data_IF_265242308456
#
_entry.id   IF_265242308456
#
_cell.length_a   1.000
_cell.length_b   1.000
_cell.length_c   1.000
_cell.angle_alpha   90.00
_cell.angle_beta   90.00
_cell.angle_gamma   90.00
#
_symmetry.space_group_name_H-M   'P 1'
#
loop_
_entity.id
_entity.type
_entity.pdbx_description
1 polymer ?
#
# COMPACT_ATOMS: atom_id res chain seq x y z
N UNK A 1 -12.06 -11.99 7.55
CA UNK A 1 -13.27 -12.00 6.60
C UNK A 1 -12.51 -11.36 5.13
N UNK A 2 -12.64 -12.26 4.11
CA UNK A 2 -11.71 -12.40 3.05
C UNK A 2 -13.62 -11.87 1.98
N UNK A 3 -13.33 -11.18 0.98
CA UNK A 3 -14.01 -10.79 0.04
C UNK A 3 -13.80 -11.14 -1.68
N UNK A 4 -14.80 -11.95 -2.00
CA UNK A 4 -14.32 -12.37 -3.50
C UNK A 4 -15.33 -11.71 -4.61
N UNK A 5 -15.72 -10.20 -4.33
CA UNK A 5 -16.29 -9.63 -5.04
C UNK A 5 -15.62 -8.03 -4.91
N UNK A 6 -15.23 -7.19 -5.81
CA UNK A 6 -15.18 -5.78 -6.18
C UNK A 6 -16.42 -5.03 -6.51
N UNK A 7 -16.98 -4.34 -5.89
CA UNK A 7 -18.52 -3.43 -6.23
C UNK A 7 -17.95 -2.27 -6.76
N UNK A 8 -18.47 -1.37 -7.72
CA UNK A 8 -18.49 -0.03 -7.75
C UNK A 8 -19.91 0.65 -7.99
N UNK A 9 -20.29 1.62 -7.16
CA UNK A 9 -21.73 2.30 -7.55
C UNK A 9 -21.72 3.49 -7.06
N UNK A 10 -22.57 4.32 -7.61
CA UNK A 10 -22.95 5.54 -7.74
C UNK A 10 -23.25 6.02 -6.36
N UNK A 11 -23.05 7.68 -6.15
CA UNK A 11 -23.52 7.82 -4.38
C UNK A 11 -24.99 8.37 -4.74
N UNK A 12 -24.97 9.16 -5.66
CA UNK A 12 -26.41 9.88 -6.22
C UNK A 12 -26.84 8.97 -7.27
N UNK A 13 -27.89 8.96 -7.87
CA UNK A 13 -28.29 8.02 -9.15
C UNK A 13 -29.31 7.46 -9.81
N UNK A 14 -29.05 6.64 -8.52
CA UNK A 14 -29.88 5.10 -8.28
C UNK A 14 -29.52 4.16 -9.49
N UNK A 15 -28.33 4.06 -10.19
CA UNK A 15 -28.04 2.86 -11.11
C UNK A 15 -27.58 2.10 -10.48
N UNK A 16 -28.14 0.26 -10.69
CA UNK A 16 -27.09 -0.73 -10.43
C UNK A 16 -25.99 -0.78 -10.25
N UNK A 17 -24.92 -1.10 -9.00
CA UNK A 17 -23.39 -1.29 -9.52
C UNK A 17 -23.28 -2.32 -9.95
N UNK A 18 -21.81 -2.05 -10.28
CA UNK A 18 -20.94 -2.95 -11.02
C UNK A 18 -20.28 -3.51 -10.41
N UNK A 19 -20.29 -4.79 -10.49
CA UNK A 19 -19.72 -6.01 -9.98
C UNK A 19 -18.71 -7.17 -10.28
N UNK A 20 -17.17 -7.34 -9.94
CA UNK A 20 -16.09 -8.02 -10.55
C UNK A 20 -16.13 -8.69 -9.65
N UNK A 21 -16.13 -10.46 -9.82
CA UNK A 21 -16.09 -11.50 -8.98
C UNK A 21 -15.03 -12.34 -9.44
N UNK A 22 -14.16 -12.21 -8.76
CA UNK A 22 -13.21 -12.91 -8.25
C UNK A 22 -13.30 -14.74 -8.62
N UNK A 23 -12.09 -15.26 -9.27
CA UNK A 23 -12.49 -17.07 -9.36
C UNK A 23 -11.95 -17.43 -8.22
N UNK A 24 -13.04 -18.77 -8.06
CA UNK A 24 -13.67 -19.54 -6.91
C UNK A 24 -12.40 -19.63 -6.10
N UNK A 25 -11.29 -19.68 -6.21
CA UNK A 25 -9.97 -19.93 -5.41
C UNK A 25 -8.91 -18.54 -4.97
N UNK A 26 -9.80 -17.52 -5.26
CA UNK A 26 -9.21 -16.15 -5.16
C UNK A 26 -9.82 -15.03 -4.39
N UNK A 27 -9.31 -14.71 -3.47
CA UNK A 27 -9.82 -13.56 -2.69
C UNK A 27 -9.69 -12.43 -2.84
N UNK A 28 -9.97 -11.02 -2.08
CA UNK A 28 -9.49 -9.96 -1.92
C UNK A 28 -8.86 -9.47 -0.87
N UNK A 29 -7.62 -9.58 -0.66
CA UNK A 29 -6.83 -9.29 0.74
C UNK A 29 -6.79 -8.19 1.49
N UNK A 30 -6.11 -6.93 0.54
CA UNK A 30 -6.73 -5.70 1.19
C UNK A 30 -7.49 -5.50 2.17
N UNK A 31 -6.87 -4.59 2.96
CA UNK A 31 -7.79 -3.68 4.34
C UNK A 31 -9.33 -2.58 3.27
N UNK A 32 -8.86 -1.93 2.25
CA UNK A 32 -8.98 -1.33 1.62
C UNK A 32 -9.02 -0.72 0.44
N UNK A 33 -9.83 -1.01 -0.93
CA UNK A 33 -8.78 -0.58 -2.12
C UNK A 33 -8.01 0.59 -2.20
N UNK A 34 -7.61 1.10 -2.93
CA UNK A 34 -6.80 2.51 -3.22
C UNK A 34 -7.19 2.55 -4.53
N UNK A 35 -7.29 4.26 -4.75
CA UNK A 35 -7.58 5.24 -6.13
C UNK A 35 -6.84 5.92 -6.22
N UNK A 36 -6.18 6.01 -7.24
CA UNK A 36 -5.85 6.48 -8.01
C UNK A 36 -5.53 6.46 -9.32
N UNK A 37 -5.31 7.94 -10.32
CA UNK A 37 -4.88 8.08 -12.11
C UNK A 37 -3.47 7.77 -11.73
N UNK A 38 -3.69 5.99 -12.46
CA UNK A 38 -2.45 5.52 -12.47
C UNK A 38 -1.63 5.81 -14.25
N UNK A 39 -2.99 6.30 -14.90
CA UNK A 39 -2.67 6.42 -16.64
C UNK A 39 -2.31 7.50 -16.92
N UNK A 40 -2.86 8.74 -16.21
CA UNK A 40 -2.71 10.09 -16.48
C UNK A 40 -4.25 10.28 -17.55
N UNK A 41 -5.47 9.75 -17.26
CA UNK A 41 -6.53 10.16 -18.14
C UNK A 41 -7.13 10.69 -17.44
N UNK A 42 -7.48 10.73 -16.01
CA UNK A 42 -7.72 12.10 -15.54
C UNK A 42 -9.01 10.83 -14.35
N UNK A 43 -9.14 9.65 -14.50
CA UNK A 43 -9.82 8.92 -13.97
C UNK A 43 -9.11 7.81 -12.92
N UNK A 44 -9.68 7.53 -12.01
CA UNK A 44 -9.09 6.79 -10.86
C UNK A 44 -9.18 5.06 -11.12
N UNK A 45 -8.07 4.37 -10.98
CA UNK A 45 -8.03 3.16 -11.33
C UNK A 45 -8.46 2.49 -9.72
N UNK A 46 -8.85 1.62 -9.31
CA UNK A 46 -8.82 0.71 -8.37
C UNK A 46 -8.05 -0.36 -8.21
N UNK A 47 -6.62 0.17 -7.13
CA UNK A 47 -5.60 -0.94 -6.69
C UNK A 47 -6.03 -1.65 -5.54
N UNK A 48 -5.62 -2.93 -5.86
CA UNK A 48 -5.51 -3.73 -4.14
C UNK A 48 -4.77 -5.09 -4.50
N UNK A 49 -4.88 -5.87 -3.49
CA UNK A 49 -4.37 -7.45 -3.61
C UNK A 49 -5.25 -8.53 -3.61
N UNK A 50 -5.22 -9.25 -4.54
CA UNK A 50 -5.78 -10.62 -4.96
C UNK A 50 -4.74 -11.96 -4.26
N UNK A 51 -5.20 -12.79 -3.28
CA UNK A 51 -4.61 -14.29 -3.38
C UNK A 51 -4.91 -15.21 -3.81
N UNK A 52 -4.59 -15.82 -4.20
CA UNK A 52 -5.07 -17.07 -4.66
C UNK A 52 -4.24 -18.37 -3.89
N UNK A 53 -4.82 -19.29 -3.39
CA UNK A 53 -4.47 -20.69 -2.69
C UNK A 53 -3.36 -21.25 -3.36
N UNK A 54 -3.16 -21.67 -4.62
CA UNK A 54 -2.10 -21.98 -5.10
C UNK A 54 -0.82 -21.47 -6.10
N UNK A 55 -1.42 -20.49 -6.29
CA UNK A 55 -0.44 -19.13 -6.94
C UNK A 55 0.20 -17.79 -5.90
N UNK A 56 0.06 -17.54 -4.28
CA UNK A 56 0.17 -16.81 -3.89
C UNK A 56 -0.07 -15.19 -4.01
N UNK A 57 0.06 -14.10 -3.65
CA UNK A 57 -0.74 -13.14 -3.84
C UNK A 57 0.05 -11.94 -5.19
N UNK A 58 -0.68 -11.22 -5.88
CA UNK A 58 -0.13 -10.34 -6.48
C UNK A 58 -1.04 -8.95 -6.61
N UNK A 59 -0.14 -7.83 -7.06
CA UNK A 59 -1.23 -6.60 -7.09
C UNK A 59 -2.39 -6.83 -8.17
N UNK A 60 -3.22 -5.80 -7.77
CA UNK A 60 -4.57 -5.77 -9.33
C UNK A 60 -5.05 -4.55 -9.18
N UNK A 61 -4.82 -4.37 -10.73
CA UNK A 61 -5.28 -2.92 -10.87
C UNK A 61 -6.66 -2.96 -11.90
N UNK A 62 -7.56 -2.09 -11.80
CA UNK A 62 -8.97 -2.50 -12.47
C UNK A 62 -9.43 -0.94 -12.33
N UNK A 63 -9.67 -0.99 -13.83
CA UNK A 63 -10.13 -0.03 -14.10
C UNK A 63 -12.12 0.66 -14.08
N UNK A 64 -12.50 1.35 -14.13
CA UNK A 64 -13.74 1.73 -14.59
C UNK A 64 -14.10 2.64 -15.36
N UNK A 65 -13.94 1.77 -16.74
CA UNK A 65 -14.93 2.02 -17.97
C UNK A 65 -16.27 1.94 -18.33
N UNK A 66 -17.25 3.15 -19.43
CA UNK A 66 -17.78 2.57 -19.87
C UNK A 66 -19.23 1.57 -18.96
N UNK A 67 -19.10 1.98 -17.59
CA UNK A 67 -19.99 1.37 -16.44
C UNK A 67 -19.51 -0.16 -16.11
N UNK A 68 -18.80 -0.30 -16.63
CA UNK A 68 -17.72 -1.84 -16.28
C UNK A 68 -16.83 -1.67 -15.30
N UNK A 69 -16.13 -2.31 -14.61
CA UNK A 69 -15.27 -3.09 -13.88
C UNK A 69 -14.53 -4.06 -14.45
N UNK A 70 -13.22 -3.88 -14.99
CA UNK A 70 -12.42 -4.74 -15.67
C UNK A 70 -11.04 -4.98 -15.30
N UNK A 71 -10.51 -5.80 -15.21
CA UNK A 71 -8.63 -6.28 -14.61
C UNK A 71 -8.31 -5.00 -15.82
N UNK A 72 -7.60 -3.99 -15.50
CA UNK A 72 -6.73 -3.26 -16.51
C UNK A 72 -5.12 -3.89 -16.49
N UNK A 73 -4.68 -4.07 -15.34
CA UNK A 73 -3.29 -5.04 -15.15
C UNK A 73 -2.74 -5.65 -14.17
N UNK A 74 -1.58 -6.99 -13.87
CA UNK A 74 -1.87 -7.09 -12.45
C UNK A 74 -0.09 -7.28 -12.49
N UNK A 75 0.26 -7.73 -11.06
CA UNK A 75 1.49 -7.98 -10.99
C UNK A 75 1.66 -9.89 -11.45
N UNK A 76 2.85 -10.07 -11.80
CA UNK A 76 3.48 -11.44 -11.06
C UNK A 76 3.29 -11.60 -9.81
N UNK A 77 3.08 -12.90 -9.78
CA UNK A 77 3.02 -13.30 -8.18
C UNK A 77 3.59 -13.41 -6.72
N UNK A 78 4.19 -13.22 -6.04
CA UNK A 78 4.89 -13.20 -5.22
C UNK A 78 5.24 -14.30 -4.81
N UNK A 79 5.74 -15.74 -5.43
CA UNK A 79 6.75 -16.55 -5.02
C UNK A 79 5.99 -18.12 -4.86
N UNK A 80 5.42 -18.87 -3.96
CA UNK A 80 4.77 -19.71 -3.77
C UNK A 80 4.54 -20.10 -2.58
N UNK A 81 2.78 -20.48 -2.49
CA UNK A 81 2.43 -20.47 -0.76
C UNK A 81 1.25 -19.46 -0.64
N UNK A 82 1.43 -19.11 0.59
CA UNK A 82 0.47 -18.01 1.04
C UNK A 82 1.04 -16.86 1.68
N UNK A 83 1.89 -15.73 0.44
CA UNK A 83 1.95 -14.62 0.61
C UNK A 83 1.69 -13.83 0.43
N UNK A 84 1.54 -12.58 1.49
CA UNK A 84 0.87 -11.22 1.36
C UNK A 84 1.81 -10.49 0.68
N UNK A 85 0.84 -9.56 0.13
CA UNK A 85 1.26 -8.55 -0.08
C UNK A 85 0.18 -7.45 0.31
N UNK A 86 0.60 -6.58 1.05
CA UNK A 86 -0.18 -5.29 1.68
C UNK A 86 0.37 -4.10 0.91
N UNK A 87 -1.16 -3.40 -0.37
CA UNK A 87 -0.67 -2.12 -1.01
C UNK A 87 -1.14 -1.21 0.38
N UNK A 88 -0.12 0.14 0.22
CA UNK A 88 0.26 0.79 1.05
C UNK A 88 -0.34 2.15 0.83
N UNK A 89 0.37 2.80 -0.91
CA UNK A 89 0.17 3.82 -1.13
C UNK A 89 0.13 3.47 -2.87
N UNK A 90 -0.28 4.58 -3.51
CA UNK A 90 -0.19 5.04 -4.93
C UNK A 90 0.24 6.63 -4.43
N UNK A 91 1.31 6.78 -5.39
CA UNK A 91 2.35 8.10 -5.18
C UNK A 91 3.48 8.29 -6.01
N UNK A 92 3.93 9.57 -6.35
CA UNK A 92 5.01 9.70 -7.47
C UNK A 92 6.48 9.98 -6.51
N UNK A 93 6.83 8.45 -6.43
CA UNK A 93 8.29 8.36 -5.64
C UNK A 93 9.27 8.42 -6.10
N UNK A 94 9.32 8.86 -7.33
CA UNK A 94 10.55 9.25 -8.13
C UNK A 94 10.28 10.83 -9.03
N UNK A 95 10.96 11.59 -8.98
CA UNK A 95 11.42 13.12 -9.55
C UNK A 95 10.60 12.97 -10.96
N UNK A 96 10.52 11.89 -11.91
CA UNK A 96 9.56 11.92 -12.97
C UNK A 96 7.77 12.04 -13.14
N UNK A 97 7.47 12.17 -11.60
CA UNK A 97 6.26 12.08 -11.18
C UNK A 97 5.42 10.95 -11.94
N UNK A 98 6.08 9.87 -12.35
CA UNK A 98 5.05 9.03 -12.47
C UNK A 98 4.56 8.13 -11.41
N UNK A 99 3.42 7.86 -11.38
CA UNK A 99 2.87 7.48 -9.88
C UNK A 99 3.02 5.62 -9.99
N UNK A 100 3.92 5.30 -8.90
CA UNK A 100 3.82 3.79 -8.53
C UNK A 100 3.40 3.11 -7.26
N UNK A 101 2.85 1.71 -7.26
CA UNK A 101 2.25 1.46 -6.74
C UNK A 101 3.22 0.45 -5.11
N UNK A 102 3.02 1.25 -3.85
CA UNK A 102 4.10 1.12 -2.79
C UNK A 102 3.23 -0.13 -1.77
N UNK A 103 4.25 -1.23 -2.26
CA UNK A 103 3.67 -2.48 -1.36
C UNK A 103 4.54 -2.92 -0.46
N UNK A 104 4.05 -3.55 0.89
CA UNK A 104 4.85 -4.67 1.80
C UNK A 104 4.63 -5.61 1.17
N UNK A 105 5.63 -6.37 1.11
CA UNK A 105 5.48 -8.06 0.71
C UNK A 105 5.77 -8.64 2.51
N UNK A 106 4.92 -9.99 2.44
CA UNK A 106 5.44 -10.54 4.09
C UNK A 106 5.05 -9.67 5.10
N UNK A 107 4.02 -8.77 4.82
CA UNK A 107 3.80 -7.46 6.14
C UNK A 107 4.11 -7.72 7.33
N UNK A 108 3.71 -8.90 7.74
CA UNK A 108 3.50 -9.24 9.39
C UNK A 108 4.48 -9.98 10.09
N UNK A 109 5.41 -10.89 9.13
CA UNK A 109 6.98 -11.18 9.53
C UNK A 109 8.27 -10.84 9.20
N UNK A 110 8.26 -9.56 8.29
CA UNK A 110 9.12 -8.34 8.43
C UNK A 110 9.88 -8.88 6.96
N UNK A 111 9.66 -8.00 5.60
CA UNK A 111 9.75 -8.90 4.12
C UNK A 111 10.14 -7.69 3.26
N UNK A 112 9.61 -7.04 2.43
CA UNK A 112 10.40 -6.52 1.16
C UNK A 112 9.23 -5.02 1.06
N UNK A 113 9.96 -3.74 1.19
CA UNK A 113 9.19 -3.11 0.10
C UNK A 113 9.39 -3.06 -1.49
N UNK A 114 8.29 -2.77 -1.75
CA UNK A 114 8.32 -3.12 -3.48
C UNK A 114 7.49 -2.20 -3.90
N UNK A 115 7.89 -1.62 -5.29
CA UNK A 115 7.40 -0.33 -6.03
C UNK A 115 6.79 -1.03 -7.00
N UNK A 116 5.67 -0.48 -7.66
CA UNK A 116 5.51 -1.17 -9.35
C UNK A 116 4.77 -0.08 -9.94
N UNK A 117 5.41 0.01 -10.95
CA UNK A 117 4.63 1.02 -12.11
C UNK A 117 3.70 0.39 -13.14
N UNK A 118 2.35 0.79 -13.77
CA UNK A 118 1.77 0.45 -14.83
C UNK A 118 2.73 0.64 -15.89
N UNK A 119 2.54 -0.53 -17.06
CA UNK A 119 3.06 -0.61 -18.05
C UNK A 119 2.17 -1.66 -19.33
N UNK A 120 1.49 -0.75 -19.70
CA UNK A 120 0.36 -1.29 -20.56
C UNK A 120 -0.78 -2.28 -19.69
N UNK A 121 -0.80 -3.34 -19.78
CA UNK A 121 -1.40 -4.51 -18.99
C UNK A 121 -1.16 -4.98 -18.07
N UNK A 122 0.05 -5.08 -17.73
CA UNK A 122 1.20 -5.02 -16.69
C UNK A 122 2.01 -4.28 -15.46
N UNK A 123 2.10 -4.52 -14.44
CA UNK A 123 2.55 -3.87 -13.14
C UNK A 123 4.27 -4.41 -13.45
N UNK A 124 4.99 -3.62 -13.91
CA UNK A 124 6.48 -3.60 -13.99
C UNK A 124 7.23 -3.22 -12.28
N UNK A 125 7.44 -4.15 -11.82
CA UNK A 125 8.44 -4.19 -10.47
C UNK A 125 9.72 -3.21 -10.51
N UNK A 126 9.43 -2.14 -10.25
CA UNK A 126 10.62 -1.11 -10.49
C UNK A 126 11.89 -0.96 -9.59
N UNK A 127 11.06 -1.11 -8.53
CA UNK A 127 12.55 -0.99 -6.95
C UNK A 127 11.93 -2.25 -6.41
N UNK A 128 12.90 -2.76 -5.38
CA UNK A 128 12.72 -3.34 -4.07
C UNK A 128 14.15 -3.37 -3.11
N UNK A 129 13.30 -3.22 -1.80
CA UNK A 129 14.45 -3.71 -0.82
C UNK A 129 14.20 -4.50 0.16
N UNK A 130 14.77 -5.51 0.56
CA UNK A 130 14.81 -6.04 2.04
C UNK A 130 15.38 -5.55 2.71
N UNK A 131 14.59 -6.00 4.20
CA UNK A 131 14.97 -5.15 5.60
C UNK A 131 14.14 -5.67 6.38
N UNK A 132 13.53 -6.28 6.02
CA UNK A 132 12.24 -6.61 7.89
C UNK A 132 11.41 -5.86 7.74
N UNK A 133 10.95 -5.08 6.56
CA UNK A 133 9.83 -3.78 7.23
C UNK A 133 8.45 -4.83 7.20
N UNK A 134 7.80 -3.79 7.59
CA UNK A 134 6.49 -4.84 8.46
C UNK A 134 5.24 -3.41 7.88
N UNK A 135 4.12 -4.00 8.24
CA UNK A 135 3.02 -2.59 7.98
C UNK A 135 2.08 -3.21 9.09
N UNK A 136 2.16 -4.65 9.82
CA UNK A 136 1.42 -4.78 10.74
C UNK A 136 2.11 -5.78 11.39
N UNK A 137 1.63 -6.31 12.75
CA UNK A 137 2.07 -7.58 13.59
C UNK A 137 0.76 -8.23 13.17
N UNK A 138 1.21 -9.94 13.06
CA UNK A 138 0.97 -11.20 13.00
C UNK A 138 0.02 -11.09 13.95
N UNK A 139 -1.40 -11.75 14.16
CA UNK A 139 -2.56 -11.42 15.24
C UNK A 139 -2.69 -10.26 15.31
N UNK A 140 -2.43 -9.18 14.94
CA UNK A 140 -2.85 -8.00 16.05
C UNK A 140 -4.09 -7.70 14.83
N UNK A 141 -5.05 -6.42 15.53
CA UNK A 141 -6.38 -5.69 14.95
C UNK A 141 -5.78 -4.34 14.41
N UNK A 142 -4.54 -3.93 14.66
CA UNK A 142 -3.69 -2.80 13.75
C UNK A 142 -2.93 -3.30 12.29
N UNK A 143 -3.80 -3.51 11.39
CA UNK A 143 -3.54 -3.76 10.17
C UNK A 143 -2.62 -2.47 9.29
N UNK A 144 -2.88 -1.54 9.32
CA UNK A 144 -2.14 -0.26 8.72
C UNK A 144 -1.13 0.24 9.55
N UNK A 145 0.08 -0.07 9.54
CA UNK A 145 0.82 0.57 10.36
C UNK A 145 1.93 1.53 9.10
N UNK A 146 1.62 1.44 8.33
CA UNK A 146 2.49 2.13 6.86
C UNK A 146 1.64 3.22 6.09
N UNK A 147 2.56 4.40 5.74
CA UNK A 147 1.71 5.26 5.09
C UNK A 147 3.00 5.54 4.45
N UNK A 148 2.34 6.73 3.10
CA UNK A 148 2.89 7.42 2.54
C UNK A 148 3.05 8.95 2.34
N UNK A 149 4.18 9.59 2.49
CA UNK A 149 4.13 11.44 2.20
C UNK A 149 5.36 11.77 2.17
N UNK A 150 5.36 13.20 2.29
CA UNK A 150 6.12 13.75 1.83
C UNK A 150 6.62 14.54 3.30
N UNK A 151 7.30 13.79 4.43
CA UNK A 151 7.62 13.82 5.84
C UNK A 151 8.72 15.24 5.99
N UNK A 152 9.35 14.80 5.43
CA UNK A 152 10.83 15.83 5.96
C UNK A 152 10.37 17.09 4.76
N UNK A 153 9.59 17.57 4.23
CA UNK A 153 9.28 19.18 3.65
C UNK A 153 10.28 18.74 2.20
N UNK A 154 11.11 17.99 2.04
CA UNK A 154 12.20 18.17 0.70
C UNK A 154 11.46 18.07 -0.44
N UNK A 155 10.01 17.75 -0.70
CA UNK A 155 9.56 17.75 -1.84
C UNK A 155 9.36 16.01 -2.09
N UNK A 156 10.26 15.27 -1.79
CA UNK A 156 10.27 13.57 -2.21
C UNK A 156 9.49 13.20 -1.34
N UNK A 157 8.44 12.12 -1.86
CA UNK A 157 6.89 11.24 -0.86
C UNK A 157 8.14 10.20 -0.61
N UNK A 158 7.80 9.75 0.75
CA UNK A 158 8.97 8.60 1.49
C UNK A 158 7.38 7.33 1.88
N UNK A 159 8.10 6.57 1.58
CA UNK A 159 7.34 5.04 2.37
C UNK A 159 7.26 4.82 4.07
N UNK A 160 6.64 4.95 4.65
CA UNK A 160 6.88 5.05 6.10
C UNK A 160 6.86 3.74 6.63
N UNK A 161 7.38 2.78 7.01
CA UNK A 161 6.84 1.46 7.54
C UNK A 161 7.64 1.03 8.50
N UNK A 162 7.04 0.50 9.68
CA UNK A 162 7.49 -0.11 10.94
C UNK A 162 8.98 -1.13 10.36
N UNK A 163 9.77 -1.31 11.66
CA UNK A 163 10.98 -2.06 11.50
C UNK A 163 10.35 -3.74 11.92
N UNK A 164 11.40 -4.79 11.93
CA UNK A 164 10.99 -6.05 12.01
C UNK A 164 10.33 -6.52 13.73
N UNK A 165 11.31 -5.73 14.75
CA UNK A 165 10.87 -5.63 15.63
C UNK A 165 9.47 -4.59 16.12
N UNK A 166 8.98 -3.63 15.36
CA UNK A 166 8.09 -2.37 15.64
C UNK A 166 8.39 -1.48 16.38
N UNK A 167 10.25 -1.53 16.89
CA UNK A 167 10.15 -0.32 17.36
C UNK A 167 10.52 0.91 17.12
N UNK A 168 10.60 0.90 15.87
CA UNK A 168 10.94 1.99 14.90
C UNK A 168 10.11 1.87 13.60
N UNK A 169 9.81 3.19 13.24
CA UNK A 169 9.65 3.43 11.78
C UNK A 169 10.58 4.50 10.96
N UNK A 170 10.73 3.49 9.64
CA UNK A 170 11.49 3.95 9.19
C UNK A 170 10.98 4.18 7.27
N UNK A 171 11.73 5.97 7.36
CA UNK A 171 11.42 6.01 5.84
C UNK A 171 12.33 5.66 5.06
N UNK A 172 11.38 5.08 3.73
CA UNK A 172 12.07 4.38 2.87
C UNK A 172 12.14 5.53 1.28
N UNK A 173 13.26 5.83 0.97
CA UNK A 173 12.95 7.02 -0.23
C UNK A 173 12.91 6.06 -1.79
N UNK A 174 12.91 6.60 -3.16
CA UNK A 174 13.21 5.89 -4.12
C UNK A 174 14.52 6.84 -4.89
N UNK A 175 15.23 6.48 -4.93
CA UNK A 175 16.43 7.10 -6.25
C UNK A 175 16.47 6.07 -7.09
N UNK A 176 16.39 6.92 -8.37
CA UNK A 176 16.23 6.07 -9.54
C UNK A 176 15.62 4.18 -9.45
N UNK A 177 16.92 3.54 -9.86
CA UNK A 177 16.05 1.90 -9.38
C UNK A 177 16.30 1.15 -8.16
N UNK A 178 16.48 2.53 -7.37
CA UNK A 178 16.80 2.19 -5.91
C UNK A 178 16.14 2.39 -4.67
N UNK A 179 15.95 1.75 -3.64
CA UNK A 179 15.19 2.03 -2.47
C UNK A 179 16.07 2.26 -1.26
N UNK A 180 16.01 3.69 -0.96
CA UNK A 180 16.86 3.67 0.20
C UNK A 180 16.39 4.12 1.80
N UNK A 181 17.02 3.86 2.69
CA UNK A 181 16.46 4.11 4.00
C UNK A 181 17.11 5.90 4.28
N UNK A 182 16.16 6.44 4.48
CA UNK A 182 16.28 8.17 4.61
C UNK A 182 16.60 8.55 5.61
N UNK A 183 15.17 8.34 7.13
CA UNK A 183 15.68 8.61 7.78
C UNK A 183 14.61 7.47 8.89
N UNK A 184 14.88 7.48 10.10
CA UNK A 184 14.07 6.35 11.24
C UNK A 184 13.92 7.66 12.40
N UNK A 185 12.42 6.90 13.01
CA UNK A 185 12.06 7.58 14.25
C UNK A 185 12.13 6.31 15.29
N UNK A 186 12.36 6.78 16.34
CA UNK A 186 12.62 5.53 17.34
C UNK A 186 11.50 6.13 19.00
N UNK A 187 10.55 5.68 18.49
CA UNK A 187 9.39 5.72 19.56
C UNK A 187 9.94 5.71 21.02
N UNK A 188 10.50 4.84 21.30
CA UNK A 188 11.09 4.16 22.37
C UNK A 188 10.31 3.43 23.24
N UNK A 189 9.47 2.67 22.35
CA UNK A 189 8.50 1.28 22.58
C UNK A 189 7.89 0.90 21.61
N UNK A 190 7.22 -0.45 21.65
CA UNK A 190 6.59 -0.76 19.99
C UNK A 190 5.40 -0.41 20.01
N UNK A 191 5.28 -0.23 18.74
CA UNK A 191 3.93 0.41 18.30
C UNK A 191 2.71 -0.37 18.72
N UNK A 192 1.71 0.74 19.11
CA UNK A 192 -0.09 -0.18 19.13
C UNK A 192 -0.70 -0.13 18.56
N UNK A 193 -0.78 1.39 17.82
CA UNK A 193 -2.00 1.52 17.03
C UNK A 193 -1.18 1.44 16.07
N UNK A 194 -2.33 1.60 14.80
CA UNK A 194 -2.43 2.27 13.76
C UNK A 194 -1.47 3.88 13.37
N UNK A 195 -0.86 3.76 11.99
CA UNK A 195 -0.15 5.05 12.40
C UNK A 195 -1.51 5.75 11.31
N UNK A 196 -0.84 7.10 11.18
CA UNK A 196 -1.87 8.42 10.56
C UNK A 196 -1.29 9.08 10.60
N UNK A 197 -1.57 10.08 9.85
CA UNK A 197 -0.99 11.66 9.31
C UNK A 197 -1.91 12.73 8.64
N UNK A 198 -1.45 13.96 9.29
CA UNK A 198 -2.77 14.93 8.91
C UNK A 198 -1.99 15.84 8.50
N UNK A 199 -2.21 16.82 7.55
CA UNK A 199 -1.52 18.13 7.04
C UNK A 199 -2.12 19.10 7.64
N UNK A 200 -1.18 20.11 8.62
CA UNK A 200 -1.62 20.79 9.46
C UNK A 200 -0.65 22.17 8.65
N UNK A 201 -0.78 23.35 8.25
CA UNK A 201 0.04 24.48 7.77
C UNK A 201 0.91 24.15 6.75
N UNK A 202 0.77 23.29 5.88
CA UNK A 202 1.36 22.50 4.87
C UNK A 202 2.38 21.43 5.53
N UNK A 203 2.21 21.45 6.80
CA UNK A 203 2.85 20.18 7.10
C UNK A 203 2.06 18.96 7.72
N UNK A 204 3.38 17.49 7.22
CA UNK A 204 2.42 16.33 7.24
C UNK A 204 2.65 16.13 9.06
N UNK A 205 1.84 15.91 9.98
CA UNK A 205 1.85 15.25 10.96
C UNK A 205 1.74 13.99 11.58
N UNK A 206 2.33 13.41 11.69
CA UNK A 206 2.58 11.58 11.90
C UNK A 206 1.68 11.76 13.84
N UNK A 207 1.28 10.18 13.78
CA UNK A 207 1.17 10.21 15.24
C UNK A 207 0.74 8.74 14.80
N UNK A 208 0.92 7.84 16.02
CA UNK A 208 0.92 6.84 16.65
C UNK A 208 1.05 6.80 18.53
N UNK A 209 0.16 5.62 18.66
CA UNK A 209 0.33 4.85 19.81
C UNK A 209 1.60 3.85 20.26
N UNK A 210 1.97 4.16 21.14
CA UNK A 210 2.95 2.87 21.54
C UNK A 210 2.38 1.80 22.97
N UNK A 211 3.04 0.80 23.58
CA UNK A 211 2.92 -0.31 24.50
C UNK A 211 2.90 0.33 25.33
N UNK A 212 3.57 1.49 25.97
CA UNK A 212 3.68 2.13 26.89
C UNK A 212 2.47 3.18 27.16
N UNK A 213 1.92 3.20 26.30
CA UNK A 213 0.47 3.48 26.12
C UNK A 213 0.55 5.47 26.21
N UNK A 214 1.28 5.75 25.63
CA UNK A 214 1.83 6.65 24.93
C UNK A 214 1.52 7.48 23.33
N UNK A 215 0.50 8.65 23.21
CA UNK A 215 0.57 9.07 21.98
C UNK A 215 1.61 9.83 21.56
N UNK A 216 1.93 9.16 20.53
CA UNK A 216 3.25 10.03 19.97
C UNK A 216 3.26 11.21 18.68
N UNK A 217 3.25 12.23 18.50
CA UNK A 217 2.75 13.10 17.58
C UNK A 217 4.30 13.90 16.87
N UNK A 218 4.87 13.17 15.77
CA UNK A 218 5.81 14.06 15.09
C UNK A 218 5.42 15.47 14.23
N UNK A 219 5.95 16.35 14.23
CA UNK A 219 5.84 17.59 13.29
C UNK A 219 6.67 17.80 12.21
#
# INVERSE_FOLDING_TARGET
VEWSSLVVGQIEGGRAPDRFFLDEDEVFEGLFPLMSDLNGDGRSEIVTTVINAKSSARVVVFSYEDDRLEILADSVTVGSGFRWLHQIAVAPFTADGVSEIAVVQTPHIGGFAKFFRLSGEHLELVASKSGGYMSHRNGSRNLDQALAGNFDRNGVIELLVPSRDQESLIALKRVDHVVEEAWTINPGSRLATNIVAVEVGGTLQVAIGTENSELLIWR
#
